data_IF_683112611596
#
_entry.id   IF_683112611596
#
_cell.length_a   1.000
_cell.length_b   1.000
_cell.length_c   1.000
_cell.angle_alpha   90.00
_cell.angle_beta   90.00
_cell.angle_gamma   90.00
#
_symmetry.space_group_name_H-M   'P 1'
#
loop_
_entity.id
_entity.type
_entity.pdbx_description
1 polymer ?
#
# COMPACT_ATOMS: atom_id res chain seq x y z
N UNK A 1 19.62 -20.28 -17.20
CA UNK A 1 19.85 -18.98 -17.98
C UNK A 1 20.27 -17.90 -16.27
N UNK A 2 21.13 -17.30 -16.50
CA UNK A 2 20.60 -16.27 -15.06
C UNK A 2 19.70 -15.22 -15.21
N UNK A 3 18.55 -15.25 -14.46
CA UNK A 3 17.89 -14.56 -14.27
C UNK A 3 18.04 -13.33 -13.37
N UNK A 4 18.05 -12.39 -14.27
CA UNK A 4 18.18 -10.93 -13.66
C UNK A 4 17.11 -9.90 -12.96
N UNK A 5 17.83 -9.92 -11.34
CA UNK A 5 16.44 -9.27 -10.87
C UNK A 5 16.89 -8.14 -10.84
N UNK A 6 15.84 -7.07 -10.94
CA UNK A 6 15.40 -5.47 -10.84
C UNK A 6 14.96 -5.38 -9.44
N UNK A 7 15.07 -3.53 -9.32
CA UNK A 7 14.44 -3.36 -8.19
C UNK A 7 13.13 -3.20 -7.86
N UNK A 8 12.27 -3.52 -9.23
CA UNK A 8 10.99 -3.62 -9.31
C UNK A 8 10.22 -5.08 -8.77
N UNK A 9 11.27 -6.14 -8.86
CA UNK A 9 11.27 -7.18 -8.41
C UNK A 9 11.39 -7.25 -7.13
N UNK A 10 12.39 -6.72 -6.53
CA UNK A 10 12.44 -6.17 -4.99
C UNK A 10 11.53 -5.42 -4.50
N UNK A 11 10.89 -4.44 -5.31
CA UNK A 11 9.63 -3.77 -4.52
C UNK A 11 8.43 -4.61 -4.33
N UNK A 12 8.02 -5.90 -5.53
CA UNK A 12 7.23 -6.35 -5.10
C UNK A 12 7.18 -7.53 -4.25
N UNK A 13 8.15 -7.91 -3.71
CA UNK A 13 8.99 -8.65 -2.56
C UNK A 13 8.19 -8.11 -1.23
N UNK A 14 9.08 -6.70 -1.06
CA UNK A 14 8.31 -5.97 -0.38
C UNK A 14 7.12 -5.80 0.27
N UNK A 15 6.15 -5.66 -1.07
CA UNK A 15 4.87 -5.90 -0.58
C UNK A 15 4.15 -7.00 -0.50
N UNK A 16 5.03 -8.01 -0.64
CA UNK A 16 4.54 -9.29 -0.72
C UNK A 16 3.50 -9.72 -1.76
N UNK A 17 3.91 -9.05 -2.92
CA UNK A 17 3.53 -9.39 -4.69
C UNK A 17 3.72 -10.60 -5.41
N UNK A 18 4.91 -11.09 -4.42
CA UNK A 18 5.63 -12.93 -4.96
C UNK A 18 5.36 -13.89 -4.83
N UNK A 19 5.53 -14.89 -5.87
CA UNK A 19 5.15 -16.25 -4.99
C UNK A 19 6.08 -16.76 -4.45
N UNK A 20 5.87 -17.88 -3.55
CA UNK A 20 7.10 -18.10 -3.00
C UNK A 20 8.25 -18.90 -3.67
N UNK A 21 7.88 -19.67 -4.91
CA UNK A 21 9.20 -19.17 -5.99
C UNK A 21 9.98 -18.39 -5.94
N UNK A 22 9.13 -17.20 -6.78
CA UNK A 22 10.22 -15.58 -6.74
C UNK A 22 11.06 -15.52 -5.34
N UNK A 23 10.15 -15.52 -4.17
CA UNK A 23 10.78 -15.13 -2.83
C UNK A 23 11.97 -15.67 -2.64
N UNK A 24 12.29 -17.08 -3.32
CA UNK A 24 13.58 -17.97 -2.82
C UNK A 24 14.36 -17.46 -4.17
N UNK A 25 13.90 -17.25 -5.09
CA UNK A 25 15.17 -16.31 -6.14
C UNK A 25 15.37 -15.08 -6.03
N UNK A 26 14.74 -14.58 -5.29
CA UNK A 26 14.86 -12.54 -4.72
C UNK A 26 15.94 -12.92 -4.25
N UNK A 27 15.68 -13.78 -2.50
CA UNK A 27 16.20 -13.96 -1.46
C UNK A 27 18.11 -14.36 -2.31
N UNK A 28 18.33 -14.97 -2.98
CA UNK A 28 19.81 -15.59 -3.61
C UNK A 28 19.91 -14.21 -4.67
N UNK A 29 19.63 -14.15 -5.09
CA UNK A 29 19.61 -12.35 -5.80
C UNK A 29 20.19 -11.11 -5.23
N UNK A 30 19.86 -10.90 -3.67
CA UNK A 30 19.72 -10.13 -3.07
C UNK A 30 21.23 -10.56 -1.55
N UNK A 31 21.54 -11.67 -1.62
CA UNK A 31 22.86 -12.30 -1.34
C UNK A 31 23.93 -12.13 -2.24
N UNK A 32 23.87 -12.00 -3.60
CA UNK A 32 24.94 -11.90 -4.49
C UNK A 32 25.34 -10.63 -5.01
N UNK A 33 24.26 -9.85 -4.52
CA UNK A 33 24.12 -8.54 -5.40
C UNK A 33 23.83 -7.32 -4.12
N UNK A 34 25.09 -6.61 -3.76
CA UNK A 34 24.97 -5.33 -2.89
C UNK A 34 24.07 -4.23 -3.15
N UNK A 35 24.19 -4.16 -4.65
CA UNK A 35 23.20 -2.78 -4.95
C UNK A 35 21.79 -3.55 -4.89
N UNK A 36 21.29 -4.61 -4.66
CA UNK A 36 20.06 -4.81 -4.87
C UNK A 36 19.49 -5.03 -3.27
N UNK A 37 20.76 -5.73 -2.65
CA UNK A 37 20.35 -5.59 -1.15
C UNK A 37 20.27 -4.30 -0.46
N UNK A 38 21.21 -3.21 -0.73
CA UNK A 38 21.04 -1.76 -0.35
C UNK A 38 19.25 -0.91 -0.90
N UNK A 39 19.56 -1.60 -1.96
CA UNK A 39 17.84 -1.01 -2.31
C UNK A 39 16.92 -1.60 -1.55
N UNK A 40 16.85 -3.09 -1.18
CA UNK A 40 16.08 -3.63 -0.50
C UNK A 40 15.61 -3.05 0.93
N UNK A 41 16.80 -2.96 1.43
CA UNK A 41 16.65 -2.40 3.20
C UNK A 41 16.34 -0.67 3.37
N UNK A 42 16.72 -0.31 1.91
CA UNK A 42 16.08 1.51 1.61
C UNK A 42 14.39 1.00 1.54
N UNK A 43 13.98 0.32 0.82
CA UNK A 43 12.68 0.19 0.71
C UNK A 43 12.20 -0.58 1.90
N UNK A 44 12.26 -1.23 2.78
CA UNK A 44 12.08 -1.77 3.85
C UNK A 44 12.05 -0.14 4.95
N UNK A 45 13.21 0.61 4.74
CA UNK A 45 12.83 2.05 6.08
C UNK A 45 11.40 2.80 5.46
N UNK A 46 11.74 3.02 3.96
CA UNK A 46 10.56 3.82 3.52
C UNK A 46 9.24 3.13 3.85
N UNK A 47 9.09 1.79 3.41
CA UNK A 47 7.88 1.64 3.76
C UNK A 47 7.55 1.55 5.41
N UNK A 48 8.37 1.54 5.93
CA UNK A 48 8.01 1.75 7.73
C UNK A 48 8.19 3.00 8.09
N UNK A 49 8.85 3.72 7.32
CA UNK A 49 8.35 5.65 7.57
C UNK A 49 7.00 6.18 7.14
N UNK A 50 6.73 5.75 5.81
CA UNK A 50 5.73 6.32 5.14
C UNK A 50 4.12 5.36 6.21
N UNK A 51 4.07 4.36 6.74
CA UNK A 51 2.84 4.15 8.09
C UNK A 51 3.17 5.14 9.01
N UNK A 52 4.36 6.09 9.19
CA UNK A 52 3.91 6.65 10.46
C UNK A 52 3.68 8.32 9.67
N UNK A 53 3.53 8.53 8.66
CA UNK A 53 2.19 9.71 7.73
C UNK A 53 1.14 9.49 8.48
N UNK A 54 0.74 10.67 9.17
CA UNK A 54 -1.06 10.95 9.29
C UNK A 54 -1.31 11.98 8.72
N UNK A 55 -2.44 11.27 8.55
CA UNK A 55 -2.86 12.83 7.48
C UNK A 55 -4.56 12.73 8.16
N UNK A 56 -4.43 14.11 8.64
CA UNK A 56 -6.12 14.43 8.94
C UNK A 56 -7.08 15.29 8.12
N UNK A 57 -8.22 14.50 8.14
CA UNK A 57 -9.12 15.07 6.74
C UNK A 57 -9.29 16.64 7.14
N UNK A 58 -9.52 17.32 6.35
CA UNK A 58 -9.92 19.27 6.77
C UNK A 58 -11.49 19.23 7.39
N UNK A 59 -11.35 19.89 8.45
CA UNK A 59 -12.69 20.29 9.34
C UNK A 59 -14.03 20.20 8.75
N UNK A 60 -14.02 21.19 7.41
CA UNK A 60 -14.95 21.19 6.59
C UNK A 60 -16.08 19.72 6.06
N UNK A 61 -14.84 19.18 5.97
CA UNK A 61 -15.11 17.63 5.36
C UNK A 61 -15.81 16.52 6.28
N UNK A 62 -15.26 16.81 7.59
CA UNK A 62 -15.80 16.28 9.03
C UNK A 62 -16.84 16.66 9.46
N UNK A 63 -16.97 17.98 9.35
CA UNK A 63 -18.45 18.72 9.55
C UNK A 63 -19.61 18.38 8.92
N UNK A 64 -19.65 18.56 7.41
CA UNK A 64 -20.62 17.99 6.36
C UNK A 64 -20.52 16.55 6.38
N UNK A 65 -19.57 15.29 6.91
CA UNK A 65 -20.17 13.91 7.17
C UNK A 65 -21.16 14.06 8.52
N UNK A 66 -20.44 15.14 9.60
CA UNK A 66 -21.30 14.61 10.78
C UNK A 66 -22.60 15.39 10.43
N UNK A 67 -22.71 16.30 9.98
CA UNK A 67 -23.95 16.86 9.34
C UNK A 67 -25.16 16.20 8.67
N UNK A 68 -24.95 15.70 7.60
CA UNK A 68 -25.49 14.64 6.86
C UNK A 68 -25.88 13.16 7.84
N UNK A 69 -24.79 12.70 8.70
CA UNK A 69 -25.41 11.93 9.41
C UNK A 69 -26.28 12.38 10.77
N UNK A 70 -26.62 13.39 11.04
CA UNK A 70 -27.14 13.72 12.07
C UNK A 70 -28.42 14.07 11.36
N UNK A 71 -28.50 14.22 9.87
CA UNK A 71 -30.51 15.01 9.19
C UNK A 71 -30.19 13.78 8.72
N UNK A 72 -29.47 12.10 8.54
CA UNK A 72 -30.21 11.47 7.99
C UNK A 72 -31.36 10.79 8.59
N UNK A 73 -32.58 10.51 7.31
CA UNK A 73 -33.60 10.18 8.56
C UNK A 73 -33.49 8.22 7.44
N UNK A 74 -34.11 7.67 8.14
CA UNK A 74 -34.23 6.26 7.09
C UNK A 74 -35.50 6.44 6.41
N UNK A 75 -36.25 7.74 6.74
CA UNK A 75 -37.51 7.09 5.87
C UNK A 75 -38.01 7.91 4.36
N UNK A 76 -36.37 8.42 3.93
CA UNK A 76 -36.14 8.60 2.13
C UNK A 76 -35.80 7.59 1.71
N UNK A 77 -36.98 6.82 1.53
CA UNK A 77 -36.52 5.23 1.29
C UNK A 77 -37.55 5.67 -0.37
N UNK A 78 -37.23 5.74 -1.10
CA UNK A 78 -37.02 5.33 -2.55
C UNK A 78 -38.73 5.39 -3.00
N UNK A 79 -38.88 6.87 -3.84
CA UNK A 79 -39.69 7.53 -4.85
C UNK A 79 -39.15 6.47 -6.23
N UNK A 80 -38.95 5.60 -6.62
CA UNK A 80 -38.74 5.31 -7.75
C UNK A 80 -39.60 5.37 -9.09
N UNK A 81 -39.79 6.50 -9.64
CA UNK A 81 -41.04 6.83 -10.35
C UNK A 81 -41.02 5.64 -11.70
N UNK A 82 -42.52 5.37 -11.65
CA UNK A 82 -43.74 4.24 -12.49
C UNK A 82 -42.79 4.12 -14.02
#
# INVERSE_FOLDING_TARGET
MTQTFTPNDVLRYVYEETSAQENLLIEDALLGNSQLLDFYLEALEMKLLMNKISRTPHNRVVDKILDFSRNYNLNQSVALPA
#
